data_IF_319187022180
#
_entry.id   IF_319187022180
#
_cell.length_a   1.000
_cell.length_b   1.000
_cell.length_c   1.000
_cell.angle_alpha   90.00
_cell.angle_beta   90.00
_cell.angle_gamma   90.00
#
_symmetry.space_group_name_H-M   'P 1'
#
loop_
_entity.id
_entity.type
_entity.pdbx_description
1 polymer ?
#
# COMPACT_ATOMS: atom_id res chain seq x y z
N UNK A 1 -16.04 -7.88 -14.14
CA UNK A 1 -16.66 -7.80 -13.10
C UNK A 1 -15.65 -7.07 -12.62
N UNK A 2 -16.07 -5.36 -12.15
CA UNK A 2 -15.45 -5.05 -10.98
C UNK A 2 -15.30 -5.09 -9.77
N UNK A 3 -14.99 -5.91 -9.05
CA UNK A 3 -14.57 -5.87 -7.39
C UNK A 3 -13.58 -5.16 -6.97
N UNK A 4 -14.27 -4.02 -6.67
CA UNK A 4 -13.95 -2.85 -5.95
C UNK A 4 -14.26 -3.51 -4.19
N UNK A 5 -13.13 -4.55 -4.03
CA UNK A 5 -13.03 -5.01 -2.56
C UNK A 5 -12.80 -4.26 -1.30
N UNK A 6 -13.88 -3.37 -1.48
CA UNK A 6 -12.98 -2.32 -0.31
C UNK A 6 -14.41 -2.97 1.18
N UNK A 7 -12.85 -2.95 1.72
CA UNK A 7 -13.10 -3.72 3.22
C UNK A 7 -12.75 -2.85 4.12
N UNK A 8 -13.69 -2.56 5.13
CA UNK A 8 -13.95 -1.16 6.07
C UNK A 8 -12.67 0.28 5.26
N UNK A 9 -13.23 0.28 4.04
CA UNK A 9 -12.72 1.84 3.37
C UNK A 9 -11.45 1.76 3.05
N UNK A 10 -10.54 0.63 3.50
CA UNK A 10 -8.62 0.47 3.12
C UNK A 10 -9.07 0.57 1.07
N UNK A 11 -7.79 0.73 1.00
CA UNK A 11 -6.76 0.53 -0.21
C UNK A 11 -5.66 0.78 -0.35
N UNK A 12 -4.95 0.01 -1.50
CA UNK A 12 -3.59 -0.36 -1.14
C UNK A 12 -3.17 1.12 -2.61
N UNK A 13 -2.15 1.50 -1.83
CA UNK A 13 -1.30 2.34 -2.16
C UNK A 13 0.35 1.99 -3.09
N UNK A 14 0.95 2.18 -3.68
CA UNK A 14 2.37 2.16 -4.13
C UNK A 14 3.02 2.97 -4.11
N UNK A 15 4.24 3.04 -3.73
CA UNK A 15 4.98 4.23 -4.30
C UNK A 15 6.23 4.21 -4.70
N UNK A 16 6.39 4.89 -5.86
CA UNK A 16 7.39 4.46 -6.86
C UNK A 16 9.06 3.90 -6.54
N UNK A 17 8.65 4.18 -5.12
CA UNK A 17 10.24 3.31 -4.18
C UNK A 17 9.96 2.41 -4.10
N UNK A 18 9.02 1.84 -4.46
CA UNK A 18 8.70 -0.25 -4.24
C UNK A 18 7.70 -0.14 -2.69
N UNK A 19 7.60 0.99 -2.28
CA UNK A 19 6.72 0.99 -1.04
C UNK A 19 5.25 0.87 -0.70
N UNK A 20 4.87 -0.05 -0.53
CA UNK A 20 3.26 -0.65 -0.37
C UNK A 20 2.67 -0.28 1.04
N UNK A 21 1.22 0.81 0.88
CA UNK A 21 0.84 0.75 1.86
C UNK A 21 -0.73 0.45 1.68
N UNK A 22 -0.89 0.37 2.85
CA UNK A 22 -3.03 -0.41 2.93
C UNK A 22 -3.47 1.00 3.54
N UNK A 23 -4.22 1.64 3.42
CA UNK A 23 -4.54 3.07 3.89
C UNK A 23 -6.00 3.41 3.53
N UNK A 24 -7.11 4.01 4.27
CA UNK A 24 -8.26 4.90 3.72
C UNK A 24 -7.89 5.91 2.51
N UNK A 25 -6.97 6.52 3.09
CA UNK A 25 -6.45 7.71 1.71
C UNK A 25 -4.90 7.92 1.63
N UNK A 26 -4.80 8.13 0.34
CA UNK A 26 -3.55 8.67 -0.05
C UNK A 26 -3.14 9.92 1.11
N UNK A 27 -3.90 10.69 1.70
CA UNK A 27 -3.35 11.87 2.80
C UNK A 27 -3.14 11.05 4.05
N UNK A 28 -4.06 9.86 4.36
CA UNK A 28 -3.20 8.77 5.55
C UNK A 28 -2.15 8.33 4.92
N UNK A 29 -1.29 8.09 3.86
CA UNK A 29 -0.05 7.69 3.53
C UNK A 29 1.10 8.55 3.94
N UNK A 30 0.53 9.15 3.42
CA UNK A 30 1.66 10.68 3.32
C UNK A 30 1.62 11.27 5.22
N UNK A 31 0.67 11.46 6.05
CA UNK A 31 0.47 12.08 7.42
C UNK A 31 1.54 10.47 7.89
N UNK A 32 1.24 9.47 7.75
CA UNK A 32 2.37 8.11 8.01
C UNK A 32 3.84 8.17 7.88
N UNK A 33 4.57 8.48 6.43
CA UNK A 33 5.21 8.38 6.38
C UNK A 33 6.05 10.21 6.79
N UNK A 34 5.59 11.28 6.93
CA UNK A 34 5.87 11.97 8.02
C UNK A 34 6.48 11.96 9.04
N UNK A 35 5.06 11.40 10.28
CA UNK A 35 5.10 10.71 11.04
C UNK A 35 6.60 10.01 11.18
N UNK A 36 6.80 8.76 10.55
CA UNK A 36 7.68 7.74 10.92
C UNK A 36 9.11 8.44 10.48
N UNK A 37 9.18 8.70 9.15
CA UNK A 37 10.49 9.28 8.66
C UNK A 37 10.66 10.80 8.18
N UNK A 38 9.82 11.49 8.53
CA UNK A 38 10.09 12.89 8.20
C UNK A 38 9.51 13.45 7.08
N UNK A 39 10.22 14.77 6.38
CA UNK A 39 9.23 15.30 5.66
C UNK A 39 9.68 15.05 4.46
N UNK A 40 8.72 15.11 3.51
CA UNK A 40 8.84 14.18 2.02
C UNK A 40 9.97 15.11 1.29
N UNK A 41 10.12 16.38 1.64
CA UNK A 41 11.03 17.44 0.98
C UNK A 41 12.51 17.14 1.35
N UNK A 42 12.59 16.46 3.04
CA UNK A 42 13.64 16.44 2.95
C UNK A 42 14.29 14.95 2.82
N UNK A 43 13.33 13.71 3.01
CA UNK A 43 13.85 12.65 2.69
C UNK A 43 13.80 12.31 1.27
N UNK A 44 13.05 12.66 0.29
CA UNK A 44 12.40 12.09 -0.97
C UNK A 44 12.96 13.70 -1.87
N UNK A 45 13.13 14.67 -1.47
CA UNK A 45 13.36 15.91 -2.31
C UNK A 45 11.92 16.55 -3.24
N UNK A 46 10.74 15.48 -2.77
CA UNK A 46 9.51 16.53 -3.41
C UNK A 46 8.61 17.10 -2.07
N UNK A 47 7.43 17.61 -2.73
CA UNK A 47 6.38 18.30 -2.37
C UNK A 47 5.12 16.90 -1.87
N UNK A 48 4.95 17.76 -0.81
CA UNK A 48 3.33 16.89 -0.69
C UNK A 48 2.61 16.39 -1.63
N UNK A 49 2.60 17.68 -2.36
CA UNK A 49 1.48 17.24 -3.52
C UNK A 49 2.05 16.54 -4.56
N UNK A 50 3.32 16.29 -4.92
CA UNK A 50 4.27 15.95 -5.53
C UNK A 50 4.26 13.76 -5.29
N UNK A 51 4.35 13.77 -3.89
CA UNK A 51 4.48 12.27 -3.03
C UNK A 51 3.19 11.81 -3.14
N UNK A 52 1.53 12.65 -3.17
CA UNK A 52 0.64 12.35 -3.06
C UNK A 52 -0.02 11.64 -4.84
N UNK A 53 0.41 12.78 -5.18
CA UNK A 53 0.61 12.06 -7.05
C UNK A 53 1.15 11.30 -7.45
N UNK A 54 2.36 11.04 -6.97
CA UNK A 54 3.26 9.85 -6.83
C UNK A 54 2.42 8.61 -6.52
N UNK A 55 1.73 8.74 -5.61
CA UNK A 55 0.76 7.55 -4.63
C UNK A 55 0.17 6.71 -5.87
N UNK A 56 0.26 5.31 -6.43
CA UNK A 56 -0.31 4.76 -7.28
C UNK A 56 -1.54 3.91 -6.26
N UNK A 57 -2.83 4.15 -7.01
CA UNK A 57 -3.68 2.83 -6.16
C UNK A 57 -3.81 1.72 -6.75
N UNK A 58 -3.57 0.64 -6.20
CA UNK A 58 -3.56 -0.72 -7.00
C UNK A 58 -4.70 -1.05 -7.51
N UNK A 59 -5.12 -1.28 -8.41
CA UNK A 59 -6.60 -2.33 -8.22
C UNK A 59 -6.45 -3.91 -7.98
N UNK A 60 -6.86 -4.32 -6.80
CA UNK A 60 -6.69 -5.57 -6.94
C UNK A 60 -7.18 -6.96 -7.39
N UNK A 61 -7.63 -6.45 -8.81
CA UNK A 61 -7.62 -7.14 -9.73
C UNK A 61 -6.75 -6.98 -11.27
N UNK A 62 -6.25 -6.56 -10.95
CA UNK A 62 -5.05 -5.60 -11.60
C UNK A 62 -3.81 -6.45 -12.00
N UNK A 63 -3.49 -6.79 -13.25
CA UNK A 63 -1.89 -7.48 -13.52
C UNK A 63 -1.11 -7.65 -12.67
N UNK A 64 -0.96 -5.99 -12.55
CA UNK A 64 0.34 -5.61 -11.17
C UNK A 64 0.02 -6.08 -10.31
N UNK A 65 -1.21 -6.35 -9.66
CA UNK A 65 -1.17 -6.63 -7.75
C UNK A 65 -1.39 -8.33 -8.10
N UNK A 66 -1.58 -9.20 -9.35
CA UNK A 66 -1.29 -10.61 -9.54
C UNK A 66 0.14 -10.66 -10.09
N UNK A 67 1.01 -9.89 -10.71
CA UNK A 67 2.32 -10.13 -10.51
C UNK A 67 3.34 -9.61 -9.44
N UNK A 68 3.19 -8.87 -8.09
CA UNK A 68 3.59 -8.99 -7.27
C UNK A 68 3.39 -9.53 -6.35
N UNK A 69 2.07 -10.68 -6.76
CA UNK A 69 1.39 -11.96 -5.80
C UNK A 69 3.13 -12.83 -6.54
N UNK A 70 2.85 -12.84 -7.13
CA UNK A 70 3.84 -14.29 -7.81
C UNK A 70 5.19 -13.79 -7.46
N UNK A 71 5.64 -12.66 -7.19
CA UNK A 71 7.24 -12.17 -6.88
C UNK A 71 7.35 -12.51 -5.00
N UNK A 72 6.39 -12.21 -4.21
CA UNK A 72 6.42 -12.60 -3.06
C UNK A 72 6.46 -13.78 -2.81
N UNK A 73 5.66 -14.97 -4.07
CA UNK A 73 5.36 -16.26 -3.22
C UNK A 73 6.53 -16.78 -3.84
N UNK A 74 7.18 -15.93 -4.72
CA UNK A 74 8.96 -16.86 -5.20
C UNK A 74 9.69 -16.47 -4.09
N UNK A 75 9.76 -15.10 -3.64
CA UNK A 75 11.00 -15.34 -2.29
C UNK A 75 10.46 -15.74 -1.20
N UNK A 76 9.50 -15.81 -0.56
CA UNK A 76 9.13 -15.84 0.38
C UNK A 76 8.55 -17.60 0.76
N UNK A 77 8.42 -18.10 -0.74
CA UNK A 77 7.83 -19.58 -0.44
C UNK A 77 6.42 -20.16 -0.22
N UNK A 78 5.84 -18.94 0.32
CA UNK A 78 4.65 -18.92 0.48
C UNK A 78 3.37 -18.56 -0.52
N UNK A 79 2.37 -19.73 -0.59
CA UNK A 79 1.74 -19.68 -1.75
C UNK A 79 0.05 -18.83 -1.19
N UNK A 80 0.41 -17.53 -1.52
CA UNK A 80 -0.56 -16.21 -1.38
C UNK A 80 -1.77 -16.60 -2.26
N UNK A 81 -2.69 -16.25 -2.08
CA UNK A 81 -4.34 -16.23 -3.34
C UNK A 81 -4.05 -14.93 -3.83
N UNK A 82 -3.73 -14.13 -3.09
CA UNK A 82 -2.76 -12.83 -3.22
C UNK A 82 -2.41 -12.43 -2.67
N UNK A 83 -0.66 -11.89 -3.08
CA UNK A 83 0.08 -10.80 -1.90
C UNK A 83 -0.39 -9.71 -1.33
N UNK A 84 -0.88 -8.81 -2.07
CA UNK A 84 -1.31 -7.69 -1.15
C UNK A 84 -2.46 -7.82 -0.55
N UNK A 85 -3.63 -8.39 -1.09
CA UNK A 85 -4.82 -8.79 -0.29
C UNK A 85 -5.56 -8.88 1.14
N UNK A 86 -4.11 -10.29 1.39
CA UNK A 86 -3.87 -10.73 2.51
C UNK A 86 -3.70 -9.57 3.77
N UNK A 87 -2.69 -9.08 3.22
CA UNK A 87 -2.23 -8.04 3.88
C UNK A 87 -3.26 -6.78 4.53
N UNK A 88 -3.67 -6.53 3.20
CA UNK A 88 -4.64 -5.45 3.64
C UNK A 88 -6.13 -5.93 4.42
N UNK A 89 -6.65 -7.22 3.88
CA UNK A 89 -7.25 -8.02 4.64
C UNK A 89 -6.99 -7.97 6.39
N UNK A 90 -5.77 -8.39 6.60
CA UNK A 90 -5.84 -8.05 8.24
C UNK A 90 -4.98 -6.91 8.72
N UNK A 91 -5.10 -6.02 8.14
CA UNK A 91 -4.47 -4.75 8.41
C UNK A 91 -6.44 -4.33 8.56
N UNK A 92 -7.05 -4.73 7.41
CA UNK A 92 -8.36 -4.12 7.63
C UNK A 92 -9.53 -4.72 8.46
N UNK A 93 -9.43 -5.65 8.98
CA UNK A 93 -9.90 -6.75 9.94
C UNK A 93 -9.35 -6.61 11.40
N UNK A 94 -8.40 -5.80 11.39
CA UNK A 94 -7.86 -5.55 12.89
C UNK A 94 -7.95 -4.00 12.85
N UNK A 95 -8.65 -3.52 12.04
CA UNK A 95 -8.79 -1.41 12.43
C UNK A 95 -9.68 -1.55 13.33
N UNK A 96 -9.14 -0.35 14.55
CA UNK A 96 -10.45 0.02 15.54
C UNK A 96 -10.16 1.49 15.26
N UNK A 97 -9.44 2.15 13.85
CA UNK A 97 -9.58 3.49 13.20
C UNK A 97 -8.27 4.25 13.84
N UNK A 98 -7.21 3.03 13.20
CA UNK A 98 -5.82 3.56 13.46
C UNK A 98 -4.74 3.33 12.72
N UNK A 99 -5.09 2.04 11.94
CA UNK A 99 -3.21 1.67 11.23
C UNK A 99 -3.01 2.18 9.75
N UNK A 100 -2.54 2.53 9.16
CA UNK A 100 -1.24 2.53 8.21
C UNK A 100 -0.80 1.47 8.14
N UNK A 101 -0.35 0.48 7.22
CA UNK A 101 0.22 -0.37 7.38
C UNK A 101 1.60 -0.52 6.09
N UNK A 102 2.32 0.27 6.11
CA UNK A 102 3.78 0.14 5.27
C UNK A 102 4.79 -1.45 4.82
N UNK A 103 4.91 -1.35 3.74
CA UNK A 103 5.73 -2.86 3.49
C UNK A 103 6.95 -1.90 2.37
N UNK A 104 8.22 -2.64 2.84
CA UNK A 104 9.19 -2.29 2.05
C UNK A 104 9.34 -3.59 1.16
N UNK A 105 9.10 -3.33 -0.33
CA UNK A 105 9.51 -4.49 -0.99
C UNK A 105 11.16 -4.20 -1.68
N UNK A 106 11.86 -5.24 -1.11
CA UNK A 106 13.27 -5.12 -1.18
C UNK A 106 14.11 -5.33 -2.73
#
# INVERSE_FOLDING_TARGET
MNTQLEINGYKIFQNGDDAVYAAKSKEDVYNYFVENYGSTEECQGETKEQFIANLMEIDLDSEIAQRDRTWISDDTGETFNTSYYQEYKIAAEKDQDTAVIAYLTW
#
